data_IF_891158924732
#
_entry.id   IF_891158924732
#
_cell.length_a   1.000
_cell.length_b   1.000
_cell.length_c   1.000
_cell.angle_alpha   90.00
_cell.angle_beta   90.00
_cell.angle_gamma   90.00
#
_symmetry.space_group_name_H-M   'P 1'
#
loop_
_entity.id
_entity.type
_entity.pdbx_description
1 polymer ?
#
# COMPACT_ATOMS: atom_id res chain seq x y z
N UNK A 1 27.06 0.53 -45.88
CA UNK A 1 25.61 0.56 -45.48
C UNK A 1 25.47 -0.69 -44.42
N UNK A 2 25.64 -0.42 -43.31
CA UNK A 2 25.66 -1.10 -41.88
C UNK A 2 23.74 -1.58 -42.18
N UNK A 3 22.99 -2.86 -42.45
CA UNK A 3 21.96 -2.86 -42.30
C UNK A 3 21.74 -3.11 -40.76
N UNK A 4 20.53 -2.40 -40.37
CA UNK A 4 19.68 -2.59 -38.77
C UNK A 4 19.23 -3.40 -38.96
N UNK A 5 19.62 -5.09 -37.89
CA UNK A 5 18.91 -5.34 -37.69
C UNK A 5 17.61 -4.88 -37.04
N UNK A 6 16.49 -5.21 -37.95
CA UNK A 6 15.21 -4.89 -37.29
C UNK A 6 14.76 -5.84 -36.06
N UNK A 7 14.72 -5.12 -34.53
CA UNK A 7 14.50 -5.99 -33.55
C UNK A 7 13.12 -6.25 -33.52
N UNK A 8 12.25 -6.76 -35.00
CA UNK A 8 10.83 -7.54 -35.10
C UNK A 8 10.96 -8.42 -34.35
N UNK A 9 10.84 -9.01 -33.11
CA UNK A 9 10.14 -9.92 -31.99
C UNK A 9 10.43 -10.03 -30.78
N UNK A 10 10.13 -8.95 -30.27
CA UNK A 10 10.47 -9.27 -28.67
C UNK A 10 9.35 -9.80 -28.12
N UNK A 11 9.10 -10.75 -27.70
CA UNK A 11 7.92 -11.53 -27.39
C UNK A 11 7.02 -10.70 -26.55
N UNK A 12 5.84 -10.04 -26.96
CA UNK A 12 4.54 -9.32 -25.76
C UNK A 12 4.14 -10.32 -25.34
N UNK A 13 4.75 -10.91 -24.24
CA UNK A 13 4.08 -11.67 -23.12
C UNK A 13 2.73 -11.00 -22.60
N UNK A 14 1.72 -11.21 -23.19
CA UNK A 14 0.21 -10.54 -22.37
C UNK A 14 -0.26 -12.00 -21.44
N UNK A 15 -0.31 -11.22 -19.90
CA UNK A 15 -0.93 -12.51 -19.17
C UNK A 15 -2.21 -12.16 -19.47
N UNK A 16 -2.81 -13.62 -19.87
CA UNK A 16 -4.17 -13.98 -19.68
C UNK A 16 -4.74 -14.45 -18.66
N UNK A 17 -5.34 -13.78 -18.15
CA UNK A 17 -6.40 -14.40 -16.80
C UNK A 17 -7.52 -15.42 -17.28
N UNK A 18 -7.26 -16.51 -17.08
CA UNK A 18 -8.54 -17.19 -17.28
C UNK A 18 -9.28 -17.21 -16.21
N UNK A 19 -10.05 -16.23 -15.64
CA UNK A 19 -10.99 -16.52 -14.39
C UNK A 19 -11.90 -17.81 -15.30
N UNK A 20 -11.88 -18.68 -13.99
CA UNK A 20 -13.48 -19.85 -13.72
C UNK A 20 -14.75 -18.91 -14.05
N UNK A 21 -15.44 -19.03 -14.81
CA UNK A 21 -16.44 -18.52 -14.74
C UNK A 21 -17.43 -19.04 -13.38
N UNK A 22 -17.99 -18.67 -12.89
CA UNK A 22 -18.61 -18.75 -11.59
C UNK A 22 -19.95 -18.48 -12.23
N UNK A 23 -20.82 -19.61 -11.79
CA UNK A 23 -22.50 -19.58 -11.77
C UNK A 23 -23.09 -18.18 -11.23
N UNK A 24 -23.92 -17.17 -12.06
CA UNK A 24 -24.69 -16.59 -11.94
C UNK A 24 -24.92 -16.22 -10.70
N UNK A 25 -25.68 -17.47 -10.06
CA UNK A 25 -25.96 -17.24 -8.63
C UNK A 25 -25.02 -17.28 -7.63
N UNK A 26 -23.64 -17.49 -8.01
CA UNK A 26 -22.28 -17.36 -7.36
C UNK A 26 -21.29 -16.47 -7.54
N UNK A 27 -22.13 -15.21 -8.32
CA UNK A 27 -21.12 -14.14 -8.96
C UNK A 27 -20.60 -13.42 -7.56
N UNK A 28 -21.36 -12.81 -6.47
CA UNK A 28 -21.89 -12.05 -5.63
C UNK A 28 -20.47 -12.42 -4.52
N UNK A 29 -20.17 -13.64 -4.48
CA UNK A 29 -19.07 -14.51 -3.85
C UNK A 29 -17.60 -13.89 -4.32
N UNK A 30 -17.35 -13.71 -5.60
CA UNK A 30 -16.30 -12.90 -6.33
C UNK A 30 -15.90 -11.70 -5.93
N UNK A 31 -17.25 -10.88 -5.53
CA UNK A 31 -17.48 -9.90 -4.84
C UNK A 31 -16.86 -9.61 -3.44
N UNK A 32 -17.55 -10.59 -2.92
CA UNK A 32 -17.12 -10.70 -0.99
C UNK A 32 -15.66 -11.09 -1.16
N UNK A 33 -15.04 -12.30 -1.81
CA UNK A 33 -13.65 -12.47 -1.74
C UNK A 33 -12.97 -11.48 -2.25
N UNK A 34 -12.98 -10.78 -3.14
CA UNK A 34 -12.52 -9.56 -3.52
C UNK A 34 -12.59 -8.52 -2.45
N UNK A 35 -12.88 -8.45 -1.29
CA UNK A 35 -13.44 -7.32 -0.41
C UNK A 35 -12.61 -8.39 1.48
N UNK A 36 -11.51 -7.69 1.58
CA UNK A 36 -11.21 -8.39 3.00
C UNK A 36 -11.87 -8.30 3.94
N UNK A 37 -13.29 -7.51 4.22
CA UNK A 37 -14.44 -7.44 5.39
C UNK A 37 -14.54 -8.63 5.56
N UNK A 38 -14.13 -10.39 4.59
CA UNK A 38 -14.70 -11.36 5.15
C UNK A 38 -13.39 -11.42 6.13
N UNK A 39 -12.15 -10.67 6.32
CA UNK A 39 -10.85 -11.80 6.99
C UNK A 39 -11.37 -11.22 8.75
N UNK A 40 -12.27 -10.19 9.03
CA UNK A 40 -12.40 -9.62 10.01
C UNK A 40 -14.03 -10.47 10.42
N UNK A 41 -15.19 -10.54 9.50
CA UNK A 41 -16.48 -11.08 9.75
C UNK A 41 -16.56 -12.66 10.06
N UNK A 42 -17.11 -13.36 11.34
CA UNK A 42 -17.41 -14.30 11.27
C UNK A 42 -18.03 -15.75 10.37
N UNK A 43 -19.53 -15.07 9.90
CA UNK A 43 -20.05 -15.41 8.83
C UNK A 43 -19.50 -15.82 8.00
N UNK A 44 -19.03 -14.69 7.15
CA UNK A 44 -18.22 -14.69 5.97
C UNK A 44 -17.05 -15.73 5.74
N UNK A 45 -16.39 -16.12 7.37
CA UNK A 45 -15.33 -17.06 6.70
C UNK A 45 -15.89 -18.41 7.34
N UNK A 46 -16.92 -18.92 7.89
CA UNK A 46 -17.56 -19.78 8.00
C UNK A 46 -18.19 -20.38 6.57
N UNK A 47 -19.01 -19.31 5.97
CA UNK A 47 -19.33 -19.00 4.62
C UNK A 47 -18.56 -19.40 3.80
N UNK A 48 -17.12 -19.33 3.56
CA UNK A 48 -16.07 -19.73 2.72
C UNK A 48 -15.86 -21.19 3.12
N UNK A 49 -15.80 -21.55 4.58
CA UNK A 49 -14.98 -22.84 5.32
C UNK A 49 -16.04 -23.84 4.06
N UNK A 50 -17.50 -23.42 4.19
CA UNK A 50 -18.58 -24.70 4.16
C UNK A 50 -18.60 -24.64 2.66
N UNK A 51 -18.16 -23.51 1.64
CA UNK A 51 -17.90 -23.94 0.26
C UNK A 51 -17.45 -25.54 -0.26
N UNK A 52 -16.08 -25.57 0.37
CA UNK A 52 -15.50 -27.01 0.56
C UNK A 52 -14.35 -26.75 1.78
N UNK A 53 -14.63 -27.41 2.44
CA UNK A 53 -13.29 -27.45 3.86
C UNK A 53 -12.05 -27.85 3.49
N UNK A 54 -11.89 -28.78 2.59
CA UNK A 54 -10.81 -29.21 2.89
C UNK A 54 -9.97 -28.25 1.72
N UNK A 55 -10.59 -27.84 0.93
CA UNK A 55 -10.30 -27.16 -0.13
C UNK A 55 -9.17 -25.79 0.55
N UNK A 56 -10.22 -25.37 1.09
CA UNK A 56 -10.29 -23.79 2.50
C UNK A 56 -9.24 -23.90 2.68
N UNK A 57 -8.68 -25.10 3.37
CA UNK A 57 -7.36 -25.38 4.42
C UNK A 57 -6.06 -25.36 3.30
N UNK A 58 -6.29 -25.96 2.08
CA UNK A 58 -5.66 -25.98 1.25
C UNK A 58 -4.77 -24.39 0.36
N UNK A 59 -6.02 -24.21 0.37
CA UNK A 59 -5.80 -22.66 0.23
C UNK A 59 -5.30 -21.58 1.17
N UNK A 60 -4.95 -22.14 1.74
CA UNK A 60 -4.51 -20.81 3.05
C UNK A 60 -5.66 -20.15 3.61
N UNK A 61 -6.77 -20.36 3.66
CA UNK A 61 -7.34 -19.40 3.48
C UNK A 61 -8.04 -18.47 2.93
N UNK A 62 -7.46 -18.54 1.90
CA UNK A 62 -7.72 -17.71 0.67
C UNK A 62 -9.24 -17.85 -0.63
N UNK A 63 -10.28 -16.54 0.10
CA UNK A 63 -11.36 -16.95 -0.66
C UNK A 63 -11.04 -17.09 -2.26
N UNK A 64 -10.38 -15.94 -2.93
CA UNK A 64 -10.04 -15.61 -4.04
C UNK A 64 -9.53 -17.53 -4.95
N UNK A 65 -8.61 -17.82 -4.44
CA UNK A 65 -8.29 -18.98 -4.82
C UNK A 65 -8.99 -19.96 -4.18
N UNK A 66 -9.87 -20.20 -3.16
CA UNK A 66 -10.75 -21.62 -3.36
C UNK A 66 -11.97 -21.56 -4.20
N UNK A 67 -12.53 -20.33 -4.61
CA UNK A 67 -13.19 -19.47 -5.66
C UNK A 67 -12.85 -20.57 -7.28
N UNK A 68 -11.70 -19.88 -7.39
CA UNK A 68 -10.63 -20.45 -8.52
C UNK A 68 -10.54 -22.02 -8.80
N UNK A 69 -10.45 -22.63 -7.45
CA UNK A 69 -9.92 -23.87 -7.50
C UNK A 69 -11.28 -24.78 -7.36
N UNK A 70 -12.16 -24.18 -7.06
CA UNK A 70 -13.75 -25.09 -6.80
C UNK A 70 -13.98 -25.41 -8.36
N UNK A 71 -14.17 -27.06 -8.57
CA UNK A 71 -14.41 -28.02 -9.36
C UNK A 71 -15.55 -27.46 -10.25
N UNK A 72 -16.14 -27.36 -11.28
CA UNK A 72 -17.02 -27.49 -11.98
C UNK A 72 -18.49 -28.35 -11.27
N UNK A 73 -18.42 -29.62 -10.80
CA UNK A 73 -19.22 -30.50 -10.03
C UNK A 73 -20.07 -29.65 -8.58
N UNK A 74 -18.70 -29.52 -8.37
CA UNK A 74 -18.84 -28.46 -6.67
C UNK A 74 -19.88 -27.26 -6.72
N UNK A 75 -19.31 -26.31 -7.74
CA UNK A 75 -20.24 -25.29 -7.89
C UNK A 75 -22.11 -25.43 -8.52
N UNK A 76 -21.49 -26.48 -8.82
CA UNK A 76 -23.79 -27.21 -9.30
C UNK A 76 -23.61 -27.74 -8.16
N UNK A 77 -23.22 -28.38 -7.36
CA UNK A 77 -23.55 -28.85 -6.18
C UNK A 77 -24.46 -28.02 -4.94
N UNK A 78 -23.24 -26.80 -5.06
CA UNK A 78 -23.29 -25.27 -4.44
C UNK A 78 -24.88 -24.51 -4.23
N UNK A 79 -25.06 -24.84 -5.94
CA UNK A 79 -26.02 -24.13 -6.61
C UNK A 79 -27.62 -25.11 -5.97
N UNK A 80 -27.43 -26.25 -5.87
CA UNK A 80 -28.51 -27.04 -5.38
C UNK A 80 -28.68 -27.61 -4.21
N UNK A 81 -27.82 -26.84 -3.42
CA UNK A 81 -27.87 -27.08 -1.38
C UNK A 81 -28.35 -25.60 -0.92
N UNK A 82 -29.81 -25.98 -1.16
CA UNK A 82 -30.77 -24.74 -0.52
C UNK A 82 -30.09 -24.63 1.15
N UNK A 83 -29.31 -24.62 2.03
CA UNK A 83 -28.87 -24.44 3.09
C UNK A 83 -27.56 -23.53 2.83
N UNK A 84 -27.30 -24.23 2.04
CA UNK A 84 -25.84 -23.38 1.45
C UNK A 84 -25.95 -21.87 0.89
N UNK A 85 -27.09 -22.16 -0.49
CA UNK A 85 -27.25 -21.10 -0.67
C UNK A 85 -28.33 -19.49 0.22
N UNK A 86 -28.70 -20.19 0.89
CA UNK A 86 -29.42 -19.65 2.25
C UNK A 86 -28.44 -19.00 2.70
N UNK A 87 -27.40 -19.15 3.25
CA UNK A 87 -25.86 -18.68 3.72
C UNK A 87 -25.12 -17.49 3.10
N UNK A 88 -25.13 -17.85 2.02
CA UNK A 88 -24.52 -17.16 0.78
C UNK A 88 -25.89 -16.09 0.58
N UNK A 89 -26.98 -15.88 0.54
CA UNK A 89 -28.02 -14.50 0.56
C UNK A 89 -27.85 -13.93 1.64
N UNK A 90 -27.87 -14.54 2.91
CA UNK A 90 -27.99 -14.34 3.89
C UNK A 90 -26.42 -13.17 4.32
N UNK A 91 -25.96 -13.57 4.40
CA UNK A 91 -23.95 -13.29 4.19
C UNK A 91 -23.74 -12.25 3.30
N UNK A 92 -23.91 -12.13 1.70
CA UNK A 92 -24.25 -11.10 1.02
C UNK A 92 -24.86 -9.70 1.53
N UNK A 93 -26.15 -10.24 2.22
CA UNK A 93 -27.38 -9.30 2.36
C UNK A 93 -26.81 -8.57 3.56
N UNK A 94 -26.17 -9.18 4.54
CA UNK A 94 -25.35 -8.34 5.71
C UNK A 94 -24.06 -7.64 4.96
N UNK A 95 -23.38 -7.73 4.13
CA UNK A 95 -21.83 -7.37 3.45
C UNK A 95 -22.43 -5.96 2.74
N UNK A 96 -23.96 -5.87 1.87
CA UNK A 96 -24.38 -5.07 1.24
C UNK A 96 -25.13 -3.68 1.96
N UNK A 97 -25.72 -4.38 3.27
CA UNK A 97 -26.04 -3.45 4.29
C UNK A 97 -25.03 -3.10 4.96
N UNK A 98 -23.64 -3.20 5.30
CA UNK A 98 -22.51 -2.76 5.86
C UNK A 98 -22.10 -1.66 4.68
N UNK A 99 -21.45 -2.44 2.85
CA UNK A 99 -21.13 -1.64 2.05
C UNK A 99 -21.46 0.01 2.03
N UNK A 100 -22.79 -0.34 1.75
CA UNK A 100 -24.12 0.92 1.06
C UNK A 100 -24.10 1.83 1.96
N UNK A 101 -23.74 1.92 3.11
CA UNK A 101 -24.09 3.34 4.08
C UNK A 101 -22.63 4.72 3.48
N UNK A 102 -23.50 5.87 3.24
CA UNK A 102 -22.55 6.44 2.79
C UNK A 102 -21.56 6.91 3.95
N UNK A 103 -20.43 7.40 3.83
CA UNK A 103 -19.67 7.44 4.46
C UNK A 103 -20.13 9.10 5.25
N UNK A 104 -19.37 9.48 6.97
CA UNK A 104 -20.05 10.36 7.84
C UNK A 104 -19.35 11.39 7.11
N UNK A 105 -20.25 12.19 6.57
CA UNK A 105 -19.54 14.00 6.08
C UNK A 105 -19.27 14.70 7.34
N UNK A 106 -20.02 14.52 8.49
CA UNK A 106 -19.50 15.31 9.35
C UNK A 106 -18.12 15.14 9.64
N UNK A 107 -17.39 13.96 9.84
CA UNK A 107 -15.92 13.51 10.21
C UNK A 107 -15.13 13.73 8.64
N UNK A 108 -13.87 14.61 9.73
CA UNK A 108 -12.70 14.84 8.15
C UNK A 108 -11.89 13.59 7.69
N UNK A 109 -12.22 13.55 6.21
CA UNK A 109 -11.33 12.52 5.54
C UNK A 109 -10.04 12.69 5.69
N UNK A 110 -9.48 11.24 5.80
CA UNK A 110 -8.24 11.02 6.35
C UNK A 110 -7.27 10.39 4.76
N UNK A 111 -6.13 10.58 4.30
CA UNK A 111 -5.39 9.99 3.94
C UNK A 111 -4.20 8.96 4.70
N UNK A 112 -3.89 7.66 4.97
CA UNK A 112 -3.40 7.21 6.18
C UNK A 112 -2.05 6.45 5.30
N UNK A 113 -1.38 6.69 5.81
CA UNK A 113 0.48 6.17 4.79
C UNK A 113 0.82 5.53 6.05
N UNK A 114 1.26 4.35 5.54
CA UNK A 114 2.23 3.34 6.38
C UNK A 114 2.70 2.27 5.49
N UNK A 115 4.14 1.73 5.96
CA UNK A 115 4.81 0.91 5.19
C UNK A 115 3.91 -0.62 5.33
N UNK A 116 3.67 -0.71 5.97
CA UNK A 116 2.68 -2.05 6.30
C UNK A 116 1.24 -2.03 7.28
N UNK A 117 0.75 -3.44 6.35
CA UNK A 117 -0.52 -3.39 7.07
C UNK A 117 -1.20 -4.46 7.43
N UNK A 118 -1.26 -5.29 8.70
CA UNK A 118 -1.98 -6.67 9.54
C UNK A 118 -3.57 -6.70 9.09
N UNK A 119 -3.42 -7.02 7.57
CA UNK A 119 -5.14 -7.28 7.69
C UNK A 119 -5.16 -9.26 7.68
N UNK A 120 -4.96 -9.74 7.14
CA UNK A 120 -4.48 -11.24 7.08
C UNK A 120 -3.80 -11.93 6.66
N UNK A 121 -3.50 -13.10 6.73
CA UNK A 121 -2.19 -13.54 6.44
C UNK A 121 -2.42 -14.04 4.73
N UNK A 122 -3.52 -13.92 4.30
CA UNK A 122 -3.73 -14.06 2.55
C UNK A 122 -2.88 -12.69 2.29
N UNK A 123 -2.76 -11.61 2.57
CA UNK A 123 -1.64 -10.45 2.26
C UNK A 123 -0.53 -10.44 2.88
N UNK A 124 0.55 -10.38 2.28
CA UNK A 124 1.93 -10.48 3.19
C UNK A 124 2.61 -9.43 2.75
N UNK A 125 1.17 -8.32 3.58
CA UNK A 125 2.28 -6.82 3.78
C UNK A 125 2.39 -6.24 5.29
N UNK A 126 3.06 -7.45 5.79
CA UNK A 126 3.52 -6.56 7.51
C UNK A 126 4.15 -7.57 7.91
N UNK A 127 5.16 -7.02 9.18
CA UNK A 127 6.10 -7.95 10.14
C UNK A 127 5.88 -8.37 10.71
N UNK A 128 4.94 -7.07 11.42
CA UNK A 128 4.63 -6.98 13.46
C UNK A 128 3.79 -6.11 13.86
N UNK A 129 4.17 -5.75 14.61
CA UNK A 129 3.01 -4.89 16.04
C UNK A 129 2.38 -3.94 15.10
N UNK A 130 3.20 -3.00 14.40
CA UNK A 130 3.43 -1.79 13.55
C UNK A 130 2.01 -1.81 12.98
N UNK A 131 2.46 -2.83 11.89
CA UNK A 131 1.61 -3.39 10.76
C UNK A 131 -0.34 -4.17 11.65
N UNK A 132 0.26 -4.56 12.61
CA UNK A 132 -0.97 -5.10 13.10
C UNK A 132 -1.94 -3.97 13.12
N UNK A 133 -1.27 -2.74 13.86
CA UNK A 133 -2.52 -1.86 14.64
C UNK A 133 -2.81 -1.01 13.41
N UNK A 134 -1.59 -0.74 12.11
CA UNK A 134 -2.11 -0.32 10.76
C UNK A 134 -3.52 -0.88 10.47
N UNK A 135 -3.80 -2.45 10.33
CA UNK A 135 -4.36 -3.02 10.12
C UNK A 135 -5.94 -3.09 10.35
N UNK A 136 -5.64 -2.95 12.14
CA UNK A 136 -6.79 -2.57 12.39
C UNK A 136 -7.37 -1.27 12.96
N UNK A 137 -6.89 0.02 12.41
CA UNK A 137 -6.63 1.20 12.41
C UNK A 137 -7.81 1.18 11.20
N UNK A 138 -7.51 0.36 9.77
CA UNK A 138 -8.24 1.04 8.56
C UNK A 138 -9.77 -0.02 8.67
N UNK A 139 -9.48 -1.49 9.81
CA UNK A 139 -10.51 -2.19 9.95
C UNK A 139 -11.67 -1.32 10.69
N UNK A 140 -11.56 -0.67 11.59
CA UNK A 140 -12.15 0.16 12.54
C UNK A 140 -12.53 1.44 11.44
N UNK A 141 -11.56 2.35 10.76
CA UNK A 141 -12.23 2.72 10.10
C UNK A 141 -13.31 2.72 8.87
N UNK A 142 -13.07 1.58 8.48
CA UNK A 142 -14.32 1.01 8.00
C UNK A 142 -15.57 0.56 8.57
N UNK A 143 -15.50 -0.10 10.08
CA UNK A 143 -16.64 -0.36 10.29
C UNK A 143 -17.22 1.13 11.18
N UNK A 144 -16.34 1.72 11.27
CA UNK A 144 -17.25 3.47 11.73
C UNK A 144 -17.21 4.24 10.39
N UNK A 145 -16.95 3.86 9.17
CA UNK A 145 -17.85 4.56 8.28
C UNK A 145 -17.04 5.59 7.51
N UNK A 146 -15.60 5.95 8.19
CA UNK A 146 -14.68 7.11 8.33
C UNK A 146 -14.44 7.10 6.38
N UNK A 147 -14.65 8.57 5.87
CA UNK A 147 -13.87 8.65 4.42
C UNK A 147 -12.36 8.47 4.61
N UNK A 148 -12.11 7.61 4.87
CA UNK A 148 -10.36 7.25 4.99
C UNK A 148 -10.27 6.12 3.74
N UNK A 149 -8.67 6.74 3.03
CA UNK A 149 -7.99 5.72 2.49
C UNK A 149 -6.78 5.27 2.90
N UNK A 150 -6.15 4.19 2.53
CA UNK A 150 -5.04 4.29 2.77
C UNK A 150 -3.83 3.94 1.64
N UNK A 151 -2.71 4.16 1.99
CA UNK A 151 -1.15 4.26 0.91
C UNK A 151 -0.40 3.61 1.71
N UNK A 152 0.01 2.17 0.69
CA UNK A 152 1.12 1.51 1.33
C UNK A 152 2.05 0.70 0.13
N UNK A 153 2.57 -0.77 0.60
CA UNK A 153 3.34 -1.34 -0.99
C UNK A 153 3.01 -2.40 -1.05
N UNK A 154 2.68 -2.95 -2.24
CA UNK A 154 2.70 -4.73 -2.36
C UNK A 154 3.78 -5.11 -2.60
N UNK A 155 4.49 -5.70 -1.51
CA UNK A 155 5.55 -6.51 -1.62
C UNK A 155 5.41 -7.81 -2.39
N UNK A 156 6.64 -8.04 -2.93
CA UNK A 156 6.94 -9.03 -3.81
C UNK A 156 7.23 -10.79 -2.77
N UNK A 157 7.34 -10.14 -1.99
CA UNK A 157 8.05 -11.16 -1.13
C UNK A 157 7.68 -11.25 0.42
N UNK A 158 6.84 -10.12 0.42
CA UNK A 158 6.16 -10.10 2.22
C UNK A 158 7.53 -10.21 2.85
N UNK A 159 7.02 -10.95 4.49
CA UNK A 159 7.88 -11.06 5.39
C UNK A 159 8.11 -12.61 4.98
N UNK A 160 9.72 -12.87 5.48
CA UNK A 160 9.90 -14.32 5.44
C UNK A 160 8.90 -15.51 6.40
N UNK A 161 8.62 -16.61 5.73
CA UNK A 161 7.76 -18.19 6.62
C UNK A 161 8.96 -17.98 7.10
N UNK A 162 9.47 -18.65 8.55
CA UNK A 162 10.16 -18.70 9.42
C UNK A 162 10.05 -20.74 9.45
N UNK A 163 11.27 -21.04 9.11
CA UNK A 163 11.33 -22.45 9.72
C UNK A 163 12.52 -23.08 10.59
N UNK A 164 12.46 -24.11 11.41
CA UNK A 164 13.84 -24.57 12.51
C UNK A 164 14.23 -25.68 11.40
N UNK A 165 15.55 -25.37 11.35
CA UNK A 165 16.72 -26.58 10.95
C UNK A 165 16.64 -27.78 12.42
N UNK A 166 16.84 -28.57 12.16
CA UNK A 166 16.83 -29.74 12.64
C UNK A 166 17.93 -29.56 13.79
N UNK A 167 19.11 -28.80 13.49
CA UNK A 167 19.88 -28.19 14.69
C UNK A 167 19.07 -27.22 15.13
N UNK A 168 18.45 -26.26 14.98
CA UNK A 168 17.60 -25.41 15.91
C UNK A 168 17.90 -23.89 15.11
N UNK A 169 18.50 -23.60 14.27
CA UNK A 169 18.99 -22.69 13.64
C UNK A 169 17.80 -22.27 12.66
N UNK A 170 17.05 -21.18 12.66
CA UNK A 170 16.31 -20.11 12.21
C UNK A 170 16.27 -20.15 10.16
N UNK A 171 15.59 -21.07 9.71
CA UNK A 171 16.13 -20.63 8.17
C UNK A 171 14.72 -19.85 7.56
N UNK A 172 15.49 -18.90 6.86
CA UNK A 172 14.05 -17.42 6.44
C UNK A 172 13.84 -17.95 5.11
N UNK A 173 12.30 -18.45 4.86
CA UNK A 173 12.41 -18.76 3.46
C UNK A 173 11.40 -17.41 3.07
N UNK A 174 11.33 -17.09 1.38
CA UNK A 174 11.14 -16.04 1.04
C UNK A 174 10.38 -15.99 -0.18
N UNK A 175 9.18 -16.82 -0.34
CA UNK A 175 8.32 -16.86 -1.29
C UNK A 175 7.40 -15.69 -2.13
N UNK A 176 8.04 -15.68 -3.23
CA UNK A 176 7.16 -14.51 -3.94
C UNK A 176 5.84 -14.85 -3.76
N UNK A 177 4.82 -13.46 -4.21
CA UNK A 177 3.42 -13.81 -3.88
C UNK A 177 2.96 -13.81 -5.40
N UNK A 178 1.78 -14.43 -5.96
CA UNK A 178 1.24 -14.18 -7.14
C UNK A 178 -0.04 -13.29 -7.07
N UNK A 179 0.23 -12.56 -7.47
CA UNK A 179 -0.65 -11.28 -7.29
C UNK A 179 -1.89 -11.43 -7.85
N UNK A 180 -2.17 -12.47 -9.18
CA UNK A 180 -3.79 -12.52 -9.51
C UNK A 180 -4.35 -13.44 -8.59
N UNK A 181 -3.69 -14.57 -7.51
CA UNK A 181 -4.20 -15.16 -6.65
C UNK A 181 -4.86 -14.14 -5.22
N UNK A 182 -4.43 -12.77 -5.14
CA UNK A 182 -4.56 -12.20 -3.88
C UNK A 182 -5.84 -11.57 -3.96
N UNK A 183 -6.64 -11.18 -2.83
CA UNK A 183 -7.48 -10.50 -3.29
C UNK A 183 -7.46 -8.79 -3.16
N UNK A 184 -6.91 -8.74 -4.42
CA UNK A 184 -6.34 -7.13 -4.55
C UNK A 184 -7.13 -6.95 -6.16
N UNK A 185 -6.87 -5.59 -6.65
CA UNK A 185 -7.62 -5.41 -7.97
C UNK A 185 -6.53 -4.05 -8.82
N UNK A 186 -6.03 -4.55 -9.70
CA UNK A 186 -5.75 -3.06 -10.32
C UNK A 186 -6.44 -1.76 -10.70
N UNK A 187 -5.84 -0.94 -10.53
CA UNK A 187 -6.12 0.58 -10.71
C UNK A 187 -6.04 0.30 -11.91
N UNK A 188 -7.52 1.01 -12.96
CA UNK A 188 -7.65 1.22 -14.21
C UNK A 188 -8.23 2.35 -14.33
N UNK A 189 -7.09 2.98 -15.95
CA UNK A 189 -7.33 4.59 -16.31
C UNK A 189 -8.55 4.10 -16.92
N UNK A 190 -8.85 5.64 -17.55
CA UNK A 190 -10.25 5.61 -18.24
C UNK A 190 -10.55 4.45 -19.73
N UNK A 191 -8.82 4.29 -19.72
CA UNK A 191 -8.44 3.73 -21.69
C UNK A 191 -8.59 2.01 -20.95
N UNK A 192 -8.86 1.70 -19.45
CA UNK A 192 -8.86 0.39 -19.19
C UNK A 192 -7.35 0.15 -18.95
N UNK A 193 -6.10 0.64 -18.85
CA UNK A 193 -4.53 0.61 -18.47
C UNK A 193 -4.39 0.35 -17.39
N UNK A 194 -3.67 0.02 -16.66
CA UNK A 194 -3.33 0.22 -14.97
C UNK A 194 -2.73 1.39 -14.87
N UNK A 195 -3.27 2.16 -14.10
CA UNK A 195 -2.24 3.17 -13.47
C UNK A 195 -1.02 3.34 -13.03
N UNK A 196 -0.03 3.66 -13.35
CA UNK A 196 1.21 4.14 -13.75
C UNK A 196 1.06 5.27 -13.09
N UNK A 197 2.04 5.58 -11.73
CA UNK A 197 2.79 6.87 -11.28
C UNK A 197 3.98 7.19 -11.24
N UNK A 198 4.20 8.06 -12.04
CA UNK A 198 5.86 8.38 -11.79
C UNK A 198 5.72 9.39 -11.04
N UNK A 199 7.20 8.91 -9.96
CA UNK A 199 7.60 9.05 -9.15
C UNK A 199 9.44 9.68 -9.65
N UNK A 200 9.85 11.07 -9.16
CA UNK A 200 11.06 11.38 -9.44
C UNK A 200 12.04 10.66 -8.65
N UNK A 201 12.82 10.60 -8.87
CA UNK A 201 14.36 10.02 -8.09
C UNK A 201 15.53 10.70 -8.84
N UNK A 202 15.81 12.14 -8.27
CA UNK A 202 16.77 12.85 -9.31
C UNK A 202 16.33 13.39 -10.44
N UNK A 203 17.06 12.46 -11.38
CA UNK A 203 17.01 13.10 -12.96
C UNK A 203 16.14 11.81 -13.91
N UNK A 204 16.08 10.73 -13.04
CA UNK A 204 14.72 9.46 -13.53
C UNK A 204 13.70 9.58 -13.35
N UNK A 205 12.44 8.52 -13.49
CA UNK A 205 11.53 8.23 -13.02
C UNK A 205 11.49 7.06 -12.36
N UNK A 206 10.61 6.67 -11.33
CA UNK A 206 10.83 5.19 -10.95
C UNK A 206 8.97 5.38 -11.33
N UNK A 207 8.57 3.99 -11.59
CA UNK A 207 7.07 3.76 -12.26
C UNK A 207 6.52 2.77 -11.40
N UNK A 208 5.53 3.33 -10.48
CA UNK A 208 4.40 2.55 -9.39
C UNK A 208 3.51 2.43 -10.27
N UNK A 209 2.87 0.63 -10.46
CA UNK A 209 1.77 0.33 -10.37
C UNK A 209 1.11 0.13 -9.78
N UNK A 210 -0.36 1.07 -9.87
CA UNK A 210 -1.27 1.11 -8.37
C UNK A 210 -2.24 -0.26 -8.54
N UNK A 211 -1.80 -0.80 -7.90
CA UNK A 211 -3.03 -2.08 -6.83
C UNK A 211 -3.72 -1.26 -5.85
N UNK A 212 -5.31 -2.14 -5.82
CA UNK A 212 -6.15 -1.72 -4.38
C UNK A 212 -6.56 -3.02 -3.64
N UNK A 213 -6.43 -2.65 -2.72
CA UNK A 213 -7.44 -3.76 -1.58
C UNK A 213 -8.38 -3.14 -1.30
N UNK A 214 -9.54 -3.59 -1.16
CA UNK A 214 -10.64 -3.35 0.03
C UNK A 214 -11.02 -3.50 0.94
N UNK A 215 -11.01 -2.92 1.84
CA UNK A 215 -10.92 -3.26 3.57
C UNK A 215 -12.01 -2.97 3.79
N UNK A 216 -13.20 -3.66 3.79
CA UNK A 216 -14.45 -3.10 3.92
C UNK A 216 -14.74 -2.20 3.03
N UNK A 217 -15.08 -0.69 3.75
CA UNK A 217 -15.42 0.38 3.05
C UNK A 217 -14.00 0.90 2.78
N UNK A 218 -12.90 1.13 3.01
CA UNK A 218 -11.74 1.28 2.65
C UNK A 218 -10.93 0.89 1.95
N UNK A 219 -10.60 1.65 1.25
CA UNK A 219 -9.86 1.47 0.10
C UNK A 219 -8.34 1.95 0.50
N UNK A 220 -7.09 0.68 0.36
CA UNK A 220 -6.12 0.63 0.76
C UNK A 220 -5.56 0.56 -0.73
N UNK A 221 -4.69 1.74 -1.36
CA UNK A 221 -3.79 1.64 -2.53
C UNK A 221 -2.60 1.46 -2.67
N UNK A 222 -2.21 0.23 -3.17
CA UNK A 222 -0.69 -0.43 -2.90
C UNK A 222 -0.16 -0.12 -4.37
N UNK A 223 1.35 0.43 -3.80
CA UNK A 223 2.03 0.64 -5.04
C UNK A 223 3.28 -0.39 -5.02
N UNK A 224 3.55 -0.84 -6.67
CA UNK A 224 4.66 -1.70 -6.93
C UNK A 224 5.10 -1.08 -8.23
N UNK A 225 6.49 -1.76 -7.69
CA UNK A 225 7.84 -0.79 -8.99
C UNK A 225 8.15 -2.27 -9.38
N UNK A 226 7.84 -3.44 -9.25
CA UNK A 226 7.90 -4.55 -9.85
C UNK A 226 7.44 -4.99 -11.70
N UNK A 227 7.97 -4.06 -12.08
CA UNK A 227 7.54 -4.05 -13.43
C UNK A 227 8.73 -3.28 -14.39
N UNK A 228 8.33 -4.02 -15.83
CA UNK A 228 9.45 -3.68 -17.15
C UNK A 228 9.77 -2.38 -17.43
N UNK A 229 9.30 -1.32 -16.71
CA UNK A 229 9.36 0.15 -16.94
C UNK A 229 10.45 0.26 -16.00
N UNK A 230 10.77 -0.51 -15.61
CA UNK A 230 12.00 0.20 -13.65
C UNK A 230 13.22 -0.60 -14.33
N UNK A 231 14.54 -0.20 -13.96
CA UNK A 231 15.38 -0.59 -14.00
C UNK A 231 15.14 -1.91 -12.68
N UNK A 232 16.84 -3.03 -13.24
CA UNK A 232 16.90 -4.26 -11.70
C UNK A 232 17.11 -3.32 -10.56
N UNK A 233 17.70 -1.77 -10.51
CA UNK A 233 18.29 -1.57 -9.13
C UNK A 233 16.43 -0.82 -8.44
N UNK A 234 15.90 -0.61 -8.97
CA UNK A 234 14.44 0.10 -8.27
C UNK A 234 13.21 -1.00 -8.00
N UNK A 235 13.30 -2.17 -9.29
CA UNK A 235 12.34 -3.21 -9.11
C UNK A 235 12.09 -3.33 -7.68
N UNK A 236 13.52 -3.70 -6.39
CA UNK A 236 13.56 -4.26 -5.41
C UNK A 236 12.92 -3.15 -4.49
N UNK A 237 13.01 -1.83 -4.43
CA UNK A 237 11.86 -0.95 -3.82
C UNK A 237 10.92 -1.51 -3.34
N UNK A 238 10.33 -2.24 -4.02
CA UNK A 238 8.57 -3.17 -3.39
C UNK A 238 8.78 -4.21 -3.45
N UNK A 239 10.33 -4.87 -3.20
CA UNK A 239 10.05 -6.75 -2.88
C UNK A 239 10.24 -6.97 -1.32
N UNK A 240 10.55 -6.14 -0.38
CA UNK A 240 10.74 -6.65 0.73
C UNK A 240 10.50 -4.94 1.81
N UNK A 241 9.37 -5.73 3.01
CA UNK A 241 9.53 -5.09 4.14
C UNK A 241 10.84 -4.99 5.02
N UNK A 242 11.73 -3.49 5.01
CA UNK A 242 12.73 -3.52 5.67
C UNK A 242 13.50 -4.19 5.30
N UNK A 243 14.05 -4.62 3.80
CA UNK A 243 14.83 -4.72 3.41
C UNK A 243 16.13 -3.88 2.42
N UNK A 244 17.18 -4.07 2.00
CA UNK A 244 17.92 -3.52 1.27
C UNK A 244 18.92 -2.92 2.22
N UNK A 245 19.63 -2.17 0.97
CA UNK A 245 20.73 -0.89 2.03
C UNK A 245 20.13 0.29 2.49
N UNK A 246 20.68 1.48 2.93
CA UNK A 246 20.23 2.78 3.51
C UNK A 246 19.37 3.36 2.14
N UNK A 247 20.17 3.30 1.24
CA UNK A 247 19.31 3.80 -0.15
C UNK A 247 18.21 3.35 -0.40
N UNK A 248 18.12 2.01 -0.46
CA UNK A 248 16.89 1.22 -1.13
C UNK A 248 15.67 1.97 0.40
N UNK A 249 16.54 1.78 1.75
CA UNK A 249 15.43 2.42 2.76
C UNK A 249 14.63 3.68 2.18
N UNK A 250 15.93 4.64 1.93
CA UNK A 250 15.31 6.19 1.11
C UNK A 250 14.28 5.96 0.12
N UNK A 251 14.96 5.05 -0.51
CA UNK A 251 13.75 4.68 -1.82
C UNK A 251 12.20 4.31 -1.69
N UNK A 252 12.13 3.40 -0.58
CA UNK A 252 10.91 3.11 -0.24
C UNK A 252 10.34 4.42 0.63
N UNK A 253 11.06 5.41 1.23
CA UNK A 253 10.19 6.35 1.88
C UNK A 253 9.70 7.33 0.85
N UNK A 254 10.83 7.36 0.05
CA UNK A 254 10.02 8.26 -1.35
C UNK A 254 8.80 8.11 -1.89
N UNK A 255 8.78 6.92 -2.42
CA UNK A 255 7.72 6.16 -2.66
C UNK A 255 6.51 6.16 -2.34
N UNK A 256 6.88 5.86 -0.83
CA UNK A 256 5.69 6.11 -0.09
C UNK A 256 5.18 7.30 -0.24
N UNK A 257 5.80 8.31 0.26
CA UNK A 257 5.69 9.60 1.03
C UNK A 257 5.27 10.10 -0.46
N UNK A 258 5.89 10.84 -1.49
CA UNK A 258 5.88 11.63 -2.16
C UNK A 258 5.18 10.36 -3.53
N UNK A 259 5.75 9.55 -3.87
CA UNK A 259 5.04 8.58 -4.99
C UNK A 259 3.31 8.57 -4.48
N UNK A 260 2.73 7.98 -3.15
CA UNK A 260 1.89 7.94 -2.68
C UNK A 260 1.12 9.46 -2.65
N UNK A 261 1.39 10.72 -2.48
CA UNK A 261 0.84 12.08 -2.63
C UNK A 261 0.35 12.10 -5.07
N UNK A 262 1.32 11.86 -4.79
CA UNK A 262 1.39 11.58 -6.58
C UNK A 262 0.30 10.60 -7.08
N UNK A 263 0.08 9.37 -6.12
CA UNK A 263 -0.90 8.18 -7.09
C UNK A 263 -2.80 9.32 -6.71
N UNK A 264 -2.48 9.56 -5.37
CA UNK A 264 -3.73 10.10 -4.69
C UNK A 264 -4.37 11.12 -5.83
N UNK A 265 -3.12 12.22 -5.97
CA UNK A 265 -3.61 13.52 -7.10
C UNK A 265 -3.95 13.02 -8.34
N UNK A 266 -3.49 11.45 -8.86
CA UNK A 266 -3.35 11.09 -10.27
C UNK A 266 -4.93 10.65 -10.20
N UNK A 267 -5.39 10.00 -9.29
CA UNK A 267 -6.54 9.15 -8.69
C UNK A 267 -7.83 10.41 -8.70
N UNK A 268 -7.67 11.34 -8.79
CA UNK A 268 -8.64 12.63 -8.22
C UNK A 268 -8.70 12.93 -6.80
N UNK A 269 -7.99 12.17 -6.04
CA UNK A 269 -8.20 11.64 -4.35
C UNK A 269 -7.78 12.89 -3.62
N UNK A 270 -9.24 13.46 -2.82
CA UNK A 270 -8.63 14.60 -1.89
C UNK A 270 -8.86 14.62 -0.34
N UNK A 271 -8.33 14.52 0.40
CA UNK A 271 -8.29 14.45 1.52
C UNK A 271 -8.08 15.99 2.34
N UNK A 272 -8.81 15.36 3.36
CA UNK A 272 -8.77 16.86 4.79
C UNK A 272 -6.95 16.40 5.08
N UNK A 273 -7.07 15.27 5.89
CA UNK A 273 -5.82 14.80 6.93
C UNK A 273 -5.04 14.18 6.26
N UNK A 274 -3.75 14.65 6.18
CA UNK A 274 -2.74 13.34 6.02
C UNK A 274 -2.46 13.10 6.82
N UNK A 275 -2.01 11.62 7.49
CA UNK A 275 -1.60 10.55 8.50
C UNK A 275 -0.29 10.02 8.33
N UNK A 276 0.82 10.40 8.70
CA UNK A 276 2.19 9.60 9.09
C UNK A 276 2.18 8.68 9.90
N UNK A 277 1.81 7.48 9.53
CA UNK A 277 2.36 6.02 10.74
C UNK A 277 3.73 6.06 10.32
N UNK A 278 4.66 6.73 11.98
CA UNK A 278 5.83 6.74 11.78
C UNK A 278 6.77 7.63 10.59
N UNK A 279 8.03 7.67 11.26
CA UNK A 279 8.57 8.77 10.18
C UNK A 279 8.83 8.27 8.51
N UNK A 280 8.87 7.30 8.28
CA UNK A 280 8.68 6.56 7.18
C UNK A 280 8.16 7.24 6.24
N UNK A 281 6.65 8.19 6.57
CA UNK A 281 5.95 8.48 5.72
C UNK A 281 5.91 9.40 5.60
N UNK A 282 6.73 10.29 6.04
CA UNK A 282 7.09 12.16 6.26
C UNK A 282 7.01 12.46 5.08
N UNK A 283 8.03 12.50 4.39
CA UNK A 283 8.09 12.62 2.26
C UNK A 283 6.49 12.79 2.09
N UNK A 284 5.29 12.67 2.44
CA UNK A 284 4.41 13.28 1.95
C UNK A 284 3.82 14.31 2.47
N UNK A 285 4.48 15.01 3.61
CA UNK A 285 4.27 16.87 3.55
C UNK A 285 5.73 17.33 2.56
N UNK A 286 6.58 16.09 2.00
CA UNK A 286 7.50 17.38 1.59
C UNK A 286 6.55 17.68 -0.08
N UNK A 287 6.26 16.71 0.00
CA UNK A 287 5.29 16.58 -1.90
C UNK A 287 4.27 17.62 -1.61
N UNK A 288 3.51 17.69 -0.62
CA UNK A 288 2.42 18.12 -0.60
C UNK A 288 2.62 19.94 -0.11
N UNK A 289 3.96 20.41 0.40
CA UNK A 289 4.81 21.46 0.83
C UNK A 289 5.09 22.23 -1.00
N UNK A 290 5.93 21.37 -1.43
CA UNK A 290 5.83 21.31 -3.17
C UNK A 290 4.43 21.64 -3.78
N UNK A 291 3.49 20.80 -3.74
CA UNK A 291 2.22 21.01 -4.44
C UNK A 291 1.56 22.20 -3.98
N UNK A 292 1.68 22.80 -2.75
CA UNK A 292 1.11 24.28 -2.14
C UNK A 292 2.13 25.73 -2.99
N UNK A 293 3.02 25.17 -2.84
CA UNK A 293 4.29 26.59 -3.24
C UNK A 293 4.34 26.86 -4.77
N UNK A 294 3.96 25.27 -5.58
CA UNK A 294 3.94 25.30 -7.14
C UNK A 294 2.66 26.00 -7.53
N UNK A 295 1.68 26.13 -6.14
CA UNK A 295 0.47 26.38 -6.43
C UNK A 295 0.27 27.90 -6.47
N UNK A 296 1.85 28.77 -5.77
CA UNK A 296 1.82 30.14 -5.69
C UNK A 296 1.76 30.52 -4.31
N UNK A 297 1.74 29.83 -3.58
CA UNK A 297 2.13 29.92 -1.62
C UNK A 297 3.60 30.07 -1.41
N UNK A 298 4.02 30.83 -0.52
CA UNK A 298 5.07 31.51 -0.24
C UNK A 298 5.40 29.61 0.94
N UNK A 299 7.03 29.24 0.51
CA UNK A 299 7.06 28.29 1.72
C UNK A 299 6.56 28.27 3.35
N UNK A 300 6.35 29.44 3.86
CA UNK A 300 5.82 29.66 5.45
C UNK A 300 4.41 29.61 5.12
N UNK A 301 3.73 29.72 4.25
CA UNK A 301 1.72 29.62 4.13
C UNK A 301 1.94 27.87 3.89
N UNK A 302 2.72 27.41 2.57
CA UNK A 302 2.93 26.38 2.61
C UNK A 302 2.97 25.44 3.86
N UNK A 303 3.40 25.91 4.82
CA UNK A 303 3.88 25.03 5.72
C UNK A 303 2.99 25.12 6.98
N UNK A 304 2.53 25.94 7.32
CA UNK A 304 1.16 26.05 8.12
C UNK A 304 0.16 25.42 7.55
N UNK A 305 0.19 25.37 6.34
CA UNK A 305 -1.21 24.57 5.92
C UNK A 305 -0.86 23.11 5.72
N UNK A 306 0.70 22.78 5.53
CA UNK A 306 1.07 21.31 5.90
C UNK A 306 0.64 20.96 7.50
N UNK A 307 1.21 21.76 8.37
CA UNK A 307 1.12 21.32 9.40
C UNK A 307 -0.53 21.31 9.83
N UNK A 308 -0.94 22.22 10.13
CA UNK A 308 -2.70 21.94 10.21
C UNK A 308 -3.37 21.04 10.08
N UNK A 309 -2.89 20.52 8.67
CA UNK A 309 -3.76 19.13 7.69
C UNK A 309 -2.63 17.57 7.72
N UNK A 310 -1.63 17.76 9.02
CA UNK A 310 -0.82 16.55 8.95
C UNK A 310 -0.97 16.34 10.32
N UNK A 311 -1.16 14.66 10.71
CA UNK A 311 -0.83 13.92 11.69
C UNK A 311 0.51 13.42 11.95
N UNK A 312 0.94 12.96 12.87
CA UNK A 312 2.26 12.62 12.86
C UNK A 312 1.77 11.05 14.09
N UNK A 313 2.37 10.24 14.19
CA UNK A 313 2.08 9.01 15.43
C UNK A 313 3.44 8.18 14.76
N UNK A 314 4.08 8.30 16.17
CA UNK A 314 5.60 7.92 16.50
C UNK A 314 4.95 6.25 17.57
N UNK A 315 5.97 5.02 17.15
CA UNK A 315 5.63 3.87 18.09
C UNK A 315 6.77 3.45 19.13
N UNK A 316 7.98 3.99 18.27
CA UNK A 316 9.49 3.76 19.03
C UNK A 316 10.00 4.46 19.87
N UNK A 317 9.89 4.61 20.86
CA UNK A 317 10.59 5.51 22.17
C UNK A 317 11.74 5.55 22.34
N UNK A 318 12.38 5.10 20.93
CA UNK A 318 14.44 4.45 21.06
C UNK A 318 14.65 4.90 20.27
N UNK A 319 15.80 5.60 20.13
CA UNK A 319 16.65 6.43 18.73
C UNK A 319 16.51 5.31 17.71
N UNK A 320 17.09 4.17 18.16
CA UNK A 320 17.72 3.32 16.85
C UNK A 320 15.81 2.49 16.71
N UNK A 321 15.38 2.89 16.29
CA UNK A 321 13.96 2.86 15.88
C UNK A 321 13.73 3.78 14.70
N UNK A 322 14.43 4.84 14.63
CA UNK A 322 14.31 5.86 13.53
C UNK A 322 15.06 6.31 12.59
N UNK A 323 14.27 6.50 11.70
CA UNK A 323 15.39 6.47 10.41
C UNK A 323 16.31 7.25 10.70
N UNK A 324 17.78 7.84 10.07
CA UNK A 324 18.54 8.40 9.79
C UNK A 324 19.75 8.44 8.37
N UNK A 325 19.63 9.27 8.02
CA UNK A 325 19.98 9.88 6.53
C UNK A 325 21.48 10.29 6.49
N UNK A 326 22.06 9.93 5.99
CA UNK A 326 23.38 10.77 5.82
C UNK A 326 23.39 11.76 4.91
N UNK A 327 24.02 13.11 5.09
CA UNK A 327 23.36 14.61 4.62
C UNK A 327 23.58 14.02 2.72
N UNK A 328 25.11 13.51 2.57
CA UNK A 328 25.04 12.52 1.24
C UNK A 328 24.57 12.65 0.28
N UNK A 329 23.54 11.05 1.00
CA UNK A 329 22.78 10.53 0.51
C UNK A 329 21.20 11.19 0.34
N UNK A 330 20.65 11.61 1.57
CA UNK A 330 19.57 12.55 1.53
C UNK A 330 19.73 13.15 0.25
N UNK A 331 20.49 14.57 0.65
CA UNK A 331 21.11 15.73 -0.80
C UNK A 331 20.86 15.19 -1.92
N UNK A 332 21.78 13.93 -2.28
CA UNK A 332 21.66 12.95 -3.78
C UNK A 332 20.27 13.26 -4.32
N UNK A 333 18.91 12.82 -3.09
CA UNK A 333 16.94 12.79 -3.94
C UNK A 333 16.71 14.17 -3.70
N UNK A 334 17.30 14.90 -2.68
CA UNK A 334 16.32 15.74 -2.24
C UNK A 334 16.94 17.21 -2.30
N UNK A 335 18.14 17.04 -3.12
CA UNK A 335 19.06 18.52 -3.29
C UNK A 335 18.17 19.12 -4.31
N UNK A 336 17.41 18.98 -5.29
CA UNK A 336 16.20 19.34 -5.95
C UNK A 336 15.00 20.21 -5.16
N UNK A 337 14.50 19.78 -3.94
CA UNK A 337 13.38 20.36 -3.51
C UNK A 337 13.69 21.36 -2.73
N UNK A 338 14.84 22.03 -2.23
CA UNK A 338 14.75 23.35 -1.82
C UNK A 338 14.43 24.34 -2.21
N UNK A 339 15.76 24.63 -3.88
CA UNK A 339 15.32 26.01 -4.52
C UNK A 339 13.74 25.61 -5.33
N UNK A 340 12.97 24.28 -5.58
CA UNK A 340 11.37 24.30 -5.61
C UNK A 340 10.90 25.49 -4.86
N UNK A 341 10.93 24.80 -3.16
CA UNK A 341 10.70 25.47 -1.78
C UNK A 341 10.82 26.84 -1.67
N UNK A 342 11.64 27.85 -2.69
CA UNK A 342 12.29 28.94 -2.02
C UNK A 342 12.94 29.19 -1.05
N UNK A 343 13.45 27.82 -0.35
CA UNK A 343 14.65 27.93 0.70
C UNK A 343 15.93 27.39 0.18
N UNK A 344 16.81 27.39 1.21
CA UNK A 344 18.18 26.79 1.06
C UNK A 344 18.34 25.72 1.25
N UNK A 345 19.33 24.77 0.86
CA UNK A 345 19.73 23.62 1.06
C UNK A 345 19.83 23.41 2.99
N UNK A 346 20.70 24.27 3.94
CA UNK A 346 20.66 24.51 4.96
C UNK A 346 18.98 24.48 5.78
N UNK A 347 18.61 25.49 5.41
CA UNK A 347 17.07 25.54 5.79
C UNK A 347 15.88 24.11 6.20
N UNK A 348 16.35 23.21 4.98
CA UNK A 348 15.68 22.37 4.40
C UNK A 348 15.90 21.07 5.18
N UNK A 349 17.21 20.86 5.39
CA UNK A 349 18.37 19.65 5.94
C UNK A 349 17.79 19.90 7.65
N UNK A 350 17.57 21.12 7.61
CA UNK A 350 17.70 21.59 9.66
C UNK A 350 16.27 21.17 9.70
N UNK A 351 15.58 20.90 9.01
CA UNK A 351 14.26 20.60 9.29
C UNK A 351 14.09 19.04 9.71
N UNK A 352 15.16 17.99 9.45
CA UNK A 352 15.37 16.94 9.72
C UNK A 352 16.38 16.78 10.89
N UNK A 353 16.99 17.68 11.75
CA UNK A 353 17.92 17.82 12.74
C UNK A 353 17.18 18.41 13.99
N UNK A 354 18.24 17.88 14.94
CA UNK A 354 17.96 18.11 16.41
C UNK A 354 18.05 19.66 16.87
N UNK A 355 19.49 19.58 16.34
CA UNK A 355 19.70 21.11 15.96
C UNK A 355 19.84 21.69 14.81
N UNK A 356 19.45 22.47 14.27
CA UNK A 356 19.38 23.19 13.02
C UNK A 356 20.75 23.61 12.59
N UNK A 357 21.67 23.87 13.14
CA UNK A 357 22.71 24.24 13.04
C UNK A 357 23.48 23.23 13.22
N UNK A 358 23.51 22.77 13.61
CA UNK A 358 24.38 21.18 13.82
C UNK A 358 24.88 19.79 12.06
N UNK A 359 25.96 20.68 11.78
CA UNK A 359 26.05 20.05 10.14
C UNK A 359 26.49 18.41 10.33
N UNK A 360 27.08 18.14 11.73
CA UNK A 360 27.32 16.61 11.96
C UNK A 360 26.19 15.47 11.90
N UNK A 361 24.80 16.42 12.25
CA UNK A 361 23.80 15.72 12.75
C UNK A 361 22.83 15.13 11.36
N UNK A 362 23.08 13.62 11.17
CA UNK A 362 22.43 13.14 9.97
C UNK A 362 21.13 13.54 10.16
N UNK A 363 20.39 13.60 8.71
CA UNK A 363 19.03 13.33 8.51
C UNK A 363 17.95 12.41 9.20
N UNK A 364 16.87 13.17 10.61
CA UNK A 364 16.04 12.12 11.12
C UNK A 364 14.57 12.41 10.90
N UNK A 365 13.79 11.63 10.00
CA UNK A 365 12.72 11.61 9.50
C UNK A 365 11.63 11.74 10.47
N UNK A 366 11.52 11.15 11.50
CA UNK A 366 10.83 11.72 12.53
C UNK A 366 10.38 13.12 13.33
N UNK A 367 12.15 13.39 13.41
CA UNK A 367 12.12 15.35 13.60
C UNK A 367 11.86 15.51 12.22
N UNK A 368 11.65 15.28 10.83
CA UNK A 368 10.96 15.66 9.93
C UNK A 368 9.63 16.03 9.91
N UNK A 369 8.73 14.78 10.41
CA UNK A 369 7.70 14.97 10.98
C UNK A 369 6.98 15.93 11.92
N UNK A 370 8.05 15.44 13.21
CA UNK A 370 7.26 17.12 14.02
C UNK A 370 7.37 18.44 13.53
N UNK A 371 8.36 18.56 12.93
CA UNK A 371 8.44 19.65 12.34
C UNK A 371 7.41 20.53 10.83
N UNK A 372 7.00 18.89 10.67
CA UNK A 372 5.20 19.29 9.00
C UNK A 372 4.49 18.94 9.67
N UNK A 373 4.16 18.18 10.83
CA UNK A 373 2.86 17.67 11.70
C UNK A 373 2.55 18.78 12.68
N UNK A 374 1.05 18.91 12.74
CA UNK A 374 0.25 19.52 14.17
C UNK A 374 0.36 18.97 15.20
N UNK A 375 -0.18 17.68 15.22
CA UNK A 375 -0.65 16.55 16.26
C UNK A 375 0.62 15.43 15.98
N UNK A 376 1.36 15.00 16.95
CA UNK A 376 2.40 14.09 17.48
C UNK A 376 1.90 12.90 17.99
#
# INVERSE_FOLDING_TARGET
MKIKADYTNAPQWKNLNIKSSLPEQLECLDELAHNMWWAWNYEARNLFKSLDEELYEQVGHNPVLLLDRLGYDRKEAIVKDKAIMKKVKEVYANFRKYMDVKPDSSRPSVAYFCMEYGLNQVLKIYSGGLGMLAGDYVKEASDSNVDMCAVGFLYRYGYFTQSLSMDGQQIAKYDAQDFNSLPIERVLDENGNQVVVDVPYMNYQVHALVWVVNVGRVKLYLLDTDNDMNSEFDKPITHSLYGGDWENRLKQEILLGMGGVLMLKKLGIKKQLYHCNEGHAALCNLQRLVDYVDGGMTFNEALELVRASSLYTVHTPVPAGHDYFDEGLFGKYMGGYPSRLGISWDEFIGMGRENPDDHGERFCMSIFACNTCQEV
#
